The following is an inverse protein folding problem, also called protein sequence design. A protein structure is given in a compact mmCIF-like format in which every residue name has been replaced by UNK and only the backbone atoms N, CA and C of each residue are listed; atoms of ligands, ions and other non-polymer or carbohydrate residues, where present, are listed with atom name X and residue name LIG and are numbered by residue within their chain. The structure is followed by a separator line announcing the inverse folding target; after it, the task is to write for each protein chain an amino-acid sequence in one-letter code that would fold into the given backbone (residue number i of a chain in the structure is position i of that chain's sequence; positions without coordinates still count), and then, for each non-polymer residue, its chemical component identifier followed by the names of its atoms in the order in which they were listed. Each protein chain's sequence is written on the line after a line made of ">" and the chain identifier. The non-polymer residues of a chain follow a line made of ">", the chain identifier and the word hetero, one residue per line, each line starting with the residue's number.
data_IF_993316449337
#
_entry.id   IF_993316449337
#
_cell.length_a   1.000
_cell.length_b   1.000
_cell.length_c   1.000
_cell.angle_alpha   90.00
_cell.angle_beta   90.00
_cell.angle_gamma   90.00
#
_symmetry.space_group_name_H-M   'P 1'
#
loop_
_entity.id
_entity.type
_entity.pdbx_description
1 polymer ?
#
# COMPACT_ATOMS: atom_id res chain seq x y z
N UNK A 1 15.39 -21.31 25.43
CA UNK A 1 15.26 -20.15 25.30
C UNK A 1 15.01 -19.15 26.55
N UNK A 2 13.86 -19.16 26.85
CA UNK A 2 12.96 -18.24 27.71
C UNK A 2 13.91 -18.67 29.48
N UNK A 3 14.57 -20.09 29.30
CA UNK A 3 15.50 -20.08 31.02
C UNK A 3 16.38 -19.40 30.35
N UNK A 4 17.19 -19.72 29.46
CA UNK A 4 18.62 -19.05 29.74
C UNK A 4 18.63 -17.39 29.52
N UNK A 5 17.08 -16.35 29.74
CA UNK A 5 16.96 -14.98 29.77
C UNK A 5 16.74 -15.15 31.22
N UNK A 6 16.18 -16.53 31.92
CA UNK A 6 15.45 -15.99 33.49
C UNK A 6 13.84 -15.06 33.15
N UNK A 7 13.16 -15.59 32.15
CA UNK A 7 12.29 -14.78 32.00
C UNK A 7 10.46 -16.14 31.60
N UNK A 8 9.96 -15.61 31.98
CA UNK A 8 8.73 -16.27 31.96
C UNK A 8 8.18 -16.21 30.49
N UNK A 9 7.92 -17.60 29.56
CA UNK A 9 7.64 -17.91 29.04
C UNK A 9 6.41 -17.47 28.10
N UNK A 10 6.10 -16.86 27.86
CA UNK A 10 4.85 -16.55 26.87
C UNK A 10 4.21 -17.70 26.37
N UNK A 11 3.01 -18.15 26.93
CA UNK A 11 2.81 -19.72 26.73
C UNK A 11 2.49 -19.51 25.18
N UNK A 12 1.72 -18.70 24.81
CA UNK A 12 1.30 -18.37 23.25
C UNK A 12 2.09 -18.59 21.93
N UNK A 13 3.24 -17.56 22.19
CA UNK A 13 4.34 -18.18 21.80
C UNK A 13 5.16 -19.20 21.74
N UNK A 14 5.19 -20.05 22.58
CA UNK A 14 5.75 -21.72 22.87
C UNK A 14 4.74 -21.80 22.28
N UNK A 15 3.82 -22.33 22.56
CA UNK A 15 2.87 -23.10 21.76
C UNK A 15 2.57 -22.82 20.57
N UNK A 16 2.82 -21.64 20.11
CA UNK A 16 2.87 -21.58 18.50
C UNK A 16 4.20 -22.23 17.88
N UNK A 17 5.37 -22.08 18.55
CA UNK A 17 6.50 -22.42 18.18
C UNK A 17 6.56 -23.94 18.20
N UNK A 18 6.00 -24.49 18.96
CA UNK A 18 5.86 -25.97 19.06
C UNK A 18 4.83 -26.63 18.66
N UNK A 19 4.10 -26.14 18.13
CA UNK A 19 2.88 -27.26 17.06
C UNK A 19 3.52 -26.64 15.91
N UNK A 20 3.87 -25.87 15.45
CA UNK A 20 4.69 -25.70 13.85
C UNK A 20 5.82 -26.90 13.68
N UNK A 21 6.46 -26.49 14.67
CA UNK A 21 7.86 -27.85 14.43
C UNK A 21 7.47 -28.88 14.36
N UNK A 22 6.17 -29.77 14.85
CA UNK A 22 5.78 -30.81 14.74
C UNK A 22 4.75 -30.87 12.94
N UNK A 23 4.12 -30.17 12.92
CA UNK A 23 2.99 -30.55 12.10
C UNK A 23 3.48 -29.60 10.89
N UNK A 24 4.11 -28.96 10.65
CA UNK A 24 5.09 -28.25 9.02
C UNK A 24 6.04 -29.02 9.02
N UNK A 25 6.80 -29.42 9.55
CA UNK A 25 8.14 -30.63 9.50
C UNK A 25 7.75 -31.88 9.22
N UNK A 26 6.25 -33.04 9.62
CA UNK A 26 5.79 -33.88 9.23
C UNK A 26 4.82 -33.76 7.74
N UNK A 27 4.36 -32.30 7.21
CA UNK A 27 3.57 -32.00 6.08
C UNK A 27 4.17 -32.15 5.04
N UNK A 28 5.19 -31.17 5.06
CA UNK A 28 6.00 -30.69 4.04
C UNK A 28 7.16 -31.23 3.71
N UNK A 29 7.02 -31.99 2.33
CA UNK A 29 8.45 -32.32 1.45
C UNK A 29 9.57 -32.15 1.25
N UNK A 30 9.71 -30.71 1.45
CA UNK A 30 10.47 -29.52 0.84
C UNK A 30 10.87 -29.07 1.82
N UNK A 31 12.34 -29.03 2.45
CA UNK A 31 13.16 -28.21 3.27
C UNK A 31 13.68 -27.37 2.75
N UNK A 32 13.29 -26.79 1.69
CA UNK A 32 14.08 -25.54 0.81
C UNK A 32 12.66 -24.34 0.57
N UNK A 33 11.69 -24.34 0.86
CA UNK A 33 10.91 -23.01 0.50
C UNK A 33 11.32 -22.21 1.40
N UNK A 34 11.32 -20.89 1.44
CA UNK A 34 11.24 -19.67 2.18
C UNK A 34 9.75 -19.66 2.43
N UNK A 35 9.93 -19.13 4.05
CA UNK A 35 8.98 -19.00 5.33
C UNK A 35 8.72 -17.48 5.71
N UNK A 36 7.49 -16.98 5.75
CA UNK A 36 7.37 -15.76 6.59
C UNK A 36 6.74 -16.71 8.05
N UNK A 37 7.48 -15.93 9.14
CA UNK A 37 6.53 -16.48 10.57
C UNK A 37 5.74 -14.91 10.68
N UNK A 38 4.60 -15.14 10.67
CA UNK A 38 3.40 -14.50 10.98
C UNK A 38 2.96 -14.48 12.51
N UNK A 39 3.21 -13.45 13.60
CA UNK A 39 2.75 -12.99 14.85
C UNK A 39 2.17 -11.88 14.99
N UNK A 40 0.79 -11.59 13.96
CA UNK A 40 0.29 -10.52 14.35
C UNK A 40 -0.84 -10.40 15.59
N UNK A 41 -0.31 -9.40 16.35
CA UNK A 41 -0.90 -8.81 18.11
C UNK A 41 -3.10 -8.68 17.83
N UNK A 42 -3.27 -8.34 16.48
CA UNK A 42 -4.84 -7.91 15.88
C UNK A 42 -5.96 -9.04 15.83
N UNK A 43 -5.19 -10.41 16.46
CA UNK A 43 -5.90 -11.45 15.93
C UNK A 43 -7.56 -11.53 17.20
N UNK A 44 -8.69 -11.43 16.79
CA UNK A 44 -9.52 -11.15 17.48
C UNK A 44 -10.37 -12.58 17.84
N UNK A 45 -9.88 -13.20 17.31
CA UNK A 45 -10.49 -14.64 17.61
C UNK A 45 -9.90 -15.24 19.30
N UNK A 46 -8.65 -14.59 19.41
CA UNK A 46 -7.94 -14.88 20.55
C UNK A 46 -8.47 -13.90 21.89
N UNK A 47 -9.48 -14.50 22.75
CA UNK A 47 -9.85 -13.53 24.30
C UNK A 47 -8.64 -13.92 24.64
N UNK A 48 -8.24 -13.13 26.07
CA UNK A 48 -7.67 -11.60 25.40
C UNK A 48 -6.55 -11.87 24.36
N UNK A 49 -7.05 -10.90 23.21
CA UNK A 49 -5.45 -10.37 22.54
C UNK A 49 -4.25 -10.36 23.16
N UNK A 50 -3.25 -11.72 22.83
CA UNK A 50 -2.13 -11.55 22.81
C UNK A 50 -1.33 -10.04 22.27
N UNK A 51 -0.72 -9.39 23.09
CA UNK A 51 0.58 -8.90 22.21
C UNK A 51 1.78 -9.10 22.46
N UNK A 52 2.66 -9.02 21.57
CA UNK A 52 4.07 -9.08 22.07
C UNK A 52 4.69 -8.00 22.65
N UNK A 53 5.31 -7.99 23.96
CA UNK A 53 6.13 -6.89 23.97
C UNK A 53 7.49 -6.62 23.65
N UNK A 54 8.64 -5.85 23.84
CA UNK A 54 10.11 -5.98 23.30
C UNK A 54 10.99 -7.13 24.17
N UNK A 55 10.32 -7.86 25.61
CA UNK A 55 10.76 -9.09 25.87
C UNK A 55 10.54 -10.39 24.82
N UNK A 56 9.46 -10.28 24.67
CA UNK A 56 8.87 -11.35 23.50
C UNK A 56 9.22 -11.49 22.20
N UNK A 57 9.41 -10.24 22.14
CA UNK A 57 10.24 -9.95 20.55
C UNK A 57 11.58 -10.54 20.49
N UNK A 58 12.10 -10.34 21.69
CA UNK A 58 13.69 -10.64 21.47
C UNK A 58 13.88 -12.02 21.16
N UNK A 59 12.88 -12.79 22.30
CA UNK A 59 13.24 -14.10 22.79
C UNK A 59 12.57 -15.18 21.27
N UNK A 60 11.61 -14.06 20.36
CA UNK A 60 11.40 -14.42 19.28
C UNK A 60 12.57 -14.26 17.96
N UNK A 61 13.07 -13.19 18.17
CA UNK A 61 14.30 -13.12 17.13
C UNK A 61 15.93 -14.58 17.21
N UNK A 62 15.88 -14.48 18.21
CA UNK A 62 16.63 -14.95 19.38
C UNK A 62 16.47 -16.60 18.65
N UNK A 63 15.02 -17.58 18.64
CA UNK A 63 14.27 -18.68 18.37
C UNK A 63 14.62 -19.02 16.75
N UNK A 64 14.56 -17.68 16.14
CA UNK A 64 14.53 -17.88 14.66
C UNK A 64 15.81 -17.83 14.06
N UNK A 65 16.88 -17.57 15.12
CA UNK A 65 18.38 -17.14 14.29
C UNK A 65 19.06 -18.48 13.96
N UNK A 66 18.65 -19.98 14.20
CA UNK A 66 19.13 -20.85 13.82
C UNK A 66 18.56 -21.44 12.07
N UNK A 67 17.40 -21.01 12.08
CA UNK A 67 17.11 -20.92 10.96
C UNK A 67 17.05 -20.53 9.31
N UNK A 68 17.86 -20.51 8.57
CA UNK A 68 17.98 -20.32 7.72
C UNK A 68 16.90 -19.85 6.31
N UNK A 69 15.91 -21.03 6.70
CA UNK A 69 14.89 -20.73 5.68
C UNK A 69 13.81 -19.47 5.90
N UNK A 70 13.70 -19.15 6.95
CA UNK A 70 13.12 -18.11 7.50
C UNK A 70 13.53 -16.48 6.89
N UNK A 71 12.80 -16.28 5.96
CA UNK A 71 12.95 -15.14 5.32
C UNK A 71 11.95 -14.22 5.95
N UNK A 72 11.23 -14.27 6.10
CA UNK A 72 9.85 -13.38 6.44
C UNK A 72 9.91 -13.46 8.07
N UNK A 73 9.75 -12.09 8.39
CA UNK A 73 9.13 -11.68 9.54
C UNK A 73 7.50 -10.51 9.79
N UNK A 74 6.86 -11.07 10.32
CA UNK A 74 5.28 -10.50 10.29
C UNK A 74 5.19 -10.07 11.79
N UNK A 75 5.19 -9.05 12.31
CA UNK A 75 4.93 -8.74 13.78
C UNK A 75 4.21 -7.61 14.36
N UNK A 76 3.10 -7.35 12.96
CA UNK A 76 2.37 -6.11 12.96
C UNK A 76 1.62 -6.39 14.64
N UNK A 77 1.13 -4.81 14.83
CA UNK A 77 -0.29 -4.84 15.62
C UNK A 77 0.75 -5.62 17.15
N UNK A 78 1.50 -5.20 17.27
CA UNK A 78 2.13 -5.97 19.06
C UNK A 78 2.55 -4.43 19.62
N UNK A 79 3.34 -4.26 20.33
CA UNK A 79 4.14 -3.78 21.69
C UNK A 79 5.10 -3.44 21.29
N UNK A 80 5.98 -3.19 20.19
CA UNK A 80 7.32 -3.24 20.11
C UNK A 80 7.46 -1.27 19.72
N UNK A 81 8.42 -1.10 20.81
CA UNK A 81 8.97 0.17 21.15
C UNK A 81 10.20 0.56 20.61
N UNK A 82 10.93 1.48 20.86
CA UNK A 82 12.33 1.53 20.78
C UNK A 82 13.20 0.98 21.23
N UNK A 83 12.53 0.36 22.57
CA UNK A 83 13.49 -0.97 23.37
C UNK A 83 13.73 -1.66 22.41
N UNK A 84 12.34 -2.63 21.38
CA UNK A 84 12.55 -3.21 20.80
C UNK A 84 13.18 -3.29 19.43
N UNK A 85 13.04 -2.11 18.91
CA UNK A 85 14.20 -1.48 17.86
C UNK A 85 15.42 -1.95 17.99
N UNK A 86 16.30 -2.08 19.16
CA UNK A 86 17.65 -2.61 19.42
C UNK A 86 17.60 -4.41 18.92
N UNK A 87 16.81 -4.72 19.50
CA UNK A 87 16.47 -6.08 18.81
C UNK A 87 16.30 -6.35 17.05
N UNK A 88 15.29 -5.48 16.68
CA UNK A 88 15.25 -5.53 14.97
C UNK A 88 16.83 -5.52 14.32
N UNK A 89 17.26 -4.03 15.02
CA UNK A 89 19.33 -3.77 14.29
C UNK A 89 19.89 -4.92 14.67
N UNK A 90 19.71 -6.33 15.97
CA UNK A 90 20.60 -7.20 16.19
C UNK A 90 19.95 -8.55 15.00
N UNK A 91 18.47 -8.29 14.88
CA UNK A 91 18.11 -9.02 13.69
C UNK A 91 18.80 -9.25 11.92
N UNK A 92 18.79 -7.66 12.03
CA UNK A 92 19.39 -6.88 10.62
C UNK A 92 20.77 -6.97 10.41
N UNK A 93 21.64 -7.15 11.35
CA UNK A 93 22.96 -7.37 11.26
C UNK A 93 23.53 -8.44 11.80
N UNK A 94 22.74 -9.78 12.38
CA UNK A 94 23.32 -10.72 12.76
C UNK A 94 22.46 -12.00 11.81
N UNK A 95 21.93 -12.13 11.01
CA UNK A 95 20.50 -12.62 10.29
C UNK A 95 20.51 -12.13 8.51
N UNK A 96 21.29 -12.93 8.01
CA UNK A 96 21.65 -12.65 6.77
C UNK A 96 20.09 -13.19 5.79
N UNK A 97 19.18 -13.35 6.36
CA UNK A 97 18.47 -14.26 4.97
C UNK A 97 16.96 -13.59 5.52
N UNK A 98 16.71 -12.74 5.98
CA UNK A 98 15.46 -11.97 6.09
C UNK A 98 15.28 -10.95 5.05
N UNK A 99 14.38 -10.90 4.20
CA UNK A 99 13.94 -10.27 3.13
C UNK A 99 12.59 -9.20 3.54
N UNK A 100 11.72 -9.66 4.39
CA UNK A 100 10.57 -9.23 4.60
C UNK A 100 10.55 -8.87 6.33
N UNK A 101 10.35 -7.55 6.52
CA UNK A 101 9.83 -7.52 8.09
C UNK A 101 8.73 -6.38 8.25
N UNK A 102 7.63 -6.68 8.53
CA UNK A 102 6.69 -6.10 9.19
C UNK A 102 6.36 -5.72 9.89
N UNK A 103 6.86 -4.58 10.69
CA UNK A 103 6.83 -3.68 12.14
C UNK A 103 5.24 -3.14 12.28
N UNK A 104 4.33 -3.24 11.09
CA UNK A 104 3.21 -1.92 11.02
C UNK A 104 2.63 -1.93 12.70
N UNK A 105 1.83 -0.79 12.75
CA UNK A 105 1.18 -0.51 13.92
C UNK A 105 1.88 -1.57 15.46
N UNK A 106 3.04 -0.59 15.55
CA UNK A 106 4.02 -1.13 16.87
C UNK A 106 4.00 0.54 17.54
N UNK A 107 4.59 0.51 18.69
CA UNK A 107 5.03 1.82 19.33
C UNK A 107 6.37 2.43 19.13
N UNK A 108 6.88 2.13 17.61
CA UNK A 108 8.39 2.41 17.45
C UNK A 108 7.98 3.95 17.17
N UNK A 109 9.31 4.54 18.08
CA UNK A 109 9.30 6.08 17.67
C UNK A 109 10.63 6.93 16.89
N UNK A 110 10.89 8.06 17.15
CA UNK A 110 11.69 8.57 16.72
C UNK A 110 13.44 7.85 16.66
N UNK A 111 13.52 7.67 17.72
CA UNK A 111 14.89 6.68 18.65
C UNK A 111 14.88 5.76 17.60
N UNK A 112 13.85 5.20 17.94
CA UNK A 112 13.67 3.12 17.38
C UNK A 112 13.94 3.41 15.80
N UNK A 113 12.98 4.31 15.13
CA UNK A 113 12.75 4.97 13.69
C UNK A 113 14.61 5.28 13.06
N UNK A 114 15.38 6.10 13.96
CA UNK A 114 16.83 6.38 13.35
C UNK A 114 17.61 4.95 13.57
N UNK A 115 17.59 3.86 14.98
CA UNK A 115 18.59 3.00 14.61
C UNK A 115 17.83 1.90 14.17
N UNK A 116 17.06 1.69 13.12
CA UNK A 116 16.47 0.66 12.25
C UNK A 116 17.11 0.99 10.73
N UNK A 117 16.57 2.68 10.35
CA UNK A 117 17.27 3.14 9.47
C UNK A 117 18.99 3.49 9.43
N UNK A 118 19.61 3.88 10.37
CA UNK A 118 21.31 2.97 10.78
C UNK A 118 21.43 1.86 10.42
N UNK A 119 21.11 0.58 10.75
CA UNK A 119 21.02 -0.46 10.33
C UNK A 119 20.91 -1.01 8.90
N UNK A 120 19.84 -0.33 8.61
CA UNK A 120 19.79 -0.60 6.79
C UNK A 120 21.10 0.09 6.34
N UNK A 121 21.48 1.12 6.34
CA UNK A 121 23.35 1.30 5.88
C UNK A 121 23.43 0.17 5.37
N UNK A 122 24.09 -0.73 5.89
CA UNK A 122 24.66 -1.75 6.02
C UNK A 122 24.50 -3.11 5.27
N UNK A 123 22.79 -3.49 6.42
CA UNK A 123 22.13 -4.77 5.18
C UNK A 123 21.86 -4.45 3.83
N UNK A 124 22.35 -5.85 3.13
CA UNK A 124 21.98 -5.69 1.99
C UNK A 124 21.22 -7.44 1.76
N UNK A 125 20.14 -7.11 2.48
CA UNK A 125 19.33 -8.61 2.27
C UNK A 125 17.93 -8.04 2.18
N UNK A 126 17.34 -7.08 3.23
CA UNK A 126 15.90 -6.54 3.56
C UNK A 126 15.92 -6.02 2.42
N UNK A 127 14.57 -7.14 1.54
CA UNK A 127 13.92 -6.40 0.46
C UNK A 127 12.37 -5.53 0.82
N UNK A 128 12.28 -5.56 1.63
CA UNK A 128 10.57 -5.13 2.18
C UNK A 128 10.90 -4.48 3.66
N UNK A 129 10.37 -3.12 3.92
CA UNK A 129 10.07 -3.07 4.91
C UNK A 129 8.68 -2.26 5.64
N UNK A 130 7.99 -2.47 6.50
CA UNK A 130 6.71 -2.14 6.29
C UNK A 130 6.60 -0.92 7.87
N UNK A 131 6.44 0.06 7.87
CA UNK A 131 6.71 0.68 9.19
C UNK A 131 5.15 1.56 9.78
N UNK A 132 4.29 1.46 8.77
CA UNK A 132 3.13 2.20 8.74
C UNK A 132 2.26 1.95 10.26
N UNK A 133 2.08 3.06 10.63
CA UNK A 133 1.35 3.63 11.99
C UNK A 133 2.39 3.76 12.99
N UNK A 134 3.69 3.61 12.72
CA UNK A 134 4.64 3.93 13.75
C UNK A 134 4.62 5.08 13.90
N UNK A 135 5.45 5.77 14.90
CA UNK A 135 5.41 7.05 15.50
C UNK A 135 6.84 7.61 14.99
N UNK A 136 7.57 7.28 14.08
CA UNK A 136 9.12 7.43 13.89
C UNK A 136 9.18 9.37 13.49
N UNK A 137 8.19 10.01 13.17
CA UNK A 137 8.33 11.73 12.52
C UNK A 137 9.18 12.52 12.07
N UNK A 138 8.94 13.51 11.91
CA UNK A 138 9.42 14.11 11.30
C UNK A 138 11.50 13.89 10.73
N UNK A 139 11.92 13.34 12.12
CA UNK A 139 13.44 13.70 12.11
C UNK A 139 13.43 11.76 11.91
N UNK A 140 12.93 10.91 12.45
CA UNK A 140 12.45 9.39 11.73
C UNK A 140 12.81 9.47 10.24
N UNK A 141 11.73 10.07 9.28
CA UNK A 141 11.72 10.02 8.22
C UNK A 141 13.24 10.52 7.34
N UNK A 142 13.37 11.99 7.93
CA UNK A 142 15.09 11.92 7.69
C UNK A 142 16.21 11.31 7.63
N UNK A 143 16.20 10.84 8.66
CA UNK A 143 16.83 9.07 8.54
C UNK A 143 16.72 8.13 7.59
N UNK A 144 15.59 7.73 7.61
CA UNK A 144 15.28 6.81 6.44
C UNK A 144 15.87 7.89 4.68
N UNK A 145 15.52 8.74 4.53
CA UNK A 145 16.03 9.48 3.20
C UNK A 145 17.63 9.36 3.36
N UNK A 146 18.15 10.10 4.73
CA UNK A 146 19.79 9.97 4.39
C UNK A 146 19.87 8.44 4.38
N UNK A 147 19.56 7.41 5.11
CA UNK A 147 19.51 5.93 4.55
C UNK A 147 19.19 4.99 2.86
N UNK A 148 18.50 5.83 2.26
CA UNK A 148 18.24 5.61 0.84
C UNK A 148 19.50 5.87 0.07
N UNK A 149 19.89 6.97 0.56
CA UNK A 149 21.02 7.70 -0.28
C UNK A 149 21.68 6.49 -0.44
N UNK A 150 22.31 5.12 0.20
CA UNK A 150 22.94 4.29 0.19
C UNK A 150 22.94 3.03 0.29
N UNK A 151 21.51 2.63 0.53
CA UNK A 151 21.03 1.17 0.49
C UNK A 151 20.30 1.02 -1.15
N UNK A 152 21.08 -0.28 -1.41
CA UNK A 152 20.43 -0.51 -2.80
C UNK A 152 19.82 -1.70 -2.61
N UNK A 153 19.42 -2.41 -2.25
CA UNK A 153 18.68 -3.49 -1.82
C UNK A 153 17.19 -3.60 -1.27
N UNK A 154 17.14 -2.14 -0.50
CA UNK A 154 15.37 -1.94 -0.22
C UNK A 154 14.68 -1.64 -1.86
N UNK A 155 13.44 -2.70 -1.59
CA UNK A 155 12.91 -2.65 -3.12
C UNK A 155 11.46 -1.80 -2.65
N UNK A 156 10.79 -2.07 -1.34
CA UNK A 156 9.54 -1.57 -1.05
C UNK A 156 10.04 -1.03 0.12
N UNK A 157 9.38 0.21 0.52
CA UNK A 157 9.20 1.34 2.04
C UNK A 157 7.70 1.67 2.67
N UNK A 158 7.13 1.56 2.95
CA UNK A 158 5.81 1.72 3.83
C UNK A 158 6.44 2.85 5.07
N UNK A 159 5.85 3.85 4.75
CA UNK A 159 6.20 4.53 5.70
C UNK A 159 4.87 5.50 5.91
N UNK A 160 3.60 4.71 5.73
CA UNK A 160 2.11 5.51 5.69
C UNK A 160 2.15 5.86 7.17
N UNK A 161 1.15 6.80 7.60
CA UNK A 161 0.70 6.78 8.91
C UNK A 161 2.04 6.67 10.21
N UNK A 162 2.74 7.52 9.33
CA UNK A 162 4.12 7.69 10.60
C UNK A 162 4.96 8.57 11.20
N UNK A 163 4.24 10.30 10.86
CA UNK A 163 3.81 11.31 11.38
C UNK A 163 5.04 12.02 10.32
N UNK A 164 4.99 11.70 9.58
CA UNK A 164 6.16 12.45 8.25
C UNK A 164 5.40 14.05 8.12
N UNK A 165 6.57 14.57 8.15
CA UNK A 165 6.43 16.30 7.90
C UNK A 165 6.97 16.51 6.82
N UNK A 166 6.67 18.05 6.41
CA UNK A 166 7.31 18.28 4.68
C UNK A 166 8.32 18.00 4.55
N UNK A 167 8.78 18.53 5.58
CA UNK A 167 10.95 18.36 5.34
C UNK A 167 11.24 16.87 5.41
N UNK A 168 10.61 16.04 6.07
CA UNK A 168 11.23 14.70 5.35
C UNK A 168 10.44 14.04 4.33
N UNK A 169 9.48 14.37 3.82
CA UNK A 169 8.82 13.91 2.60
C UNK A 169 9.41 14.39 1.28
N UNK A 170 10.16 15.98 1.47
CA UNK A 170 10.84 16.69 0.46
C UNK A 170 12.00 15.63 0.62
N UNK A 171 13.45 15.37 1.63
CA UNK A 171 14.28 14.71 1.61
C UNK A 171 13.93 13.41 1.23
N UNK A 172 12.95 12.68 0.86
CA UNK A 172 12.75 11.64 0.38
C UNK A 172 12.75 11.37 -0.98
N UNK A 173 11.74 12.37 -1.29
CA UNK A 173 11.98 12.95 -2.86
C UNK A 173 12.96 13.29 -3.67
N UNK A 174 14.01 13.80 -2.93
CA UNK A 174 14.99 14.46 -3.23
C UNK A 174 16.12 13.28 -3.32
N UNK A 175 16.11 12.53 -2.45
CA UNK A 175 17.30 11.18 -2.92
C UNK A 175 16.50 10.35 -3.86
N UNK A 176 15.09 9.71 -3.43
CA UNK A 176 14.39 8.92 -4.84
C UNK A 176 14.46 9.44 -5.98
N UNK A 177 14.68 10.60 -5.97
CA UNK A 177 15.79 11.00 -7.60
C UNK A 177 16.47 10.21 -8.04
N UNK A 178 17.62 10.03 -7.26
CA UNK A 178 18.96 9.35 -7.67
C UNK A 178 19.03 7.48 -7.42
N UNK A 179 18.34 7.77 -6.54
CA UNK A 179 18.08 5.72 -5.69
C UNK A 179 17.16 5.04 -6.96
N UNK A 180 17.68 4.03 -7.27
CA UNK A 180 16.98 3.22 -8.13
C UNK A 180 16.64 1.95 -8.03
N UNK A 181 16.89 2.15 -6.17
CA UNK A 181 15.94 -0.25 -5.83
C UNK A 181 14.78 -0.14 -5.61
N UNK A 182 14.44 1.31 -4.96
CA UNK A 182 12.95 1.52 -4.09
C UNK A 182 12.10 1.47 -6.34
N UNK A 183 11.13 0.75 -5.78
CA UNK A 183 10.24 0.02 -6.65
C UNK A 183 8.54 0.22 -6.25
N UNK A 184 8.61 0.04 -4.78
CA UNK A 184 7.17 0.73 -4.08
C UNK A 184 7.19 1.49 -3.14
N UNK A 185 6.86 2.89 -2.93
CA UNK A 185 6.47 3.50 -1.48
C UNK A 185 5.24 3.83 -1.02
N UNK A 186 5.16 3.68 -0.07
CA UNK A 186 3.80 4.19 0.84
C UNK A 186 4.29 6.05 1.57
N UNK A 187 4.25 7.16 1.02
CA UNK A 187 3.79 8.15 1.92
C UNK A 187 2.62 8.38 2.48
N UNK A 188 1.69 7.58 2.41
CA UNK A 188 -0.09 7.91 3.07
C UNK A 188 -0.23 8.73 4.56
N UNK A 189 -0.51 9.74 4.93
CA UNK A 189 -1.08 10.38 5.72
C UNK A 189 0.03 11.12 6.48
N UNK A 190 0.50 11.51 6.07
CA UNK A 190 1.80 12.57 6.83
C UNK A 190 1.06 13.67 7.85
N UNK A 191 1.79 14.42 8.23
CA UNK A 191 0.93 15.42 9.42
C UNK A 191 1.79 16.96 8.23
N UNK A 192 0.58 17.21 7.17
CA UNK A 192 0.67 18.37 6.66
C UNK A 192 0.12 19.74 7.36
N UNK A 193 0.37 20.76 7.15
CA UNK A 193 -0.56 21.66 7.71
C UNK A 193 -1.00 22.37 6.66
N UNK A 194 -2.26 23.14 6.41
CA UNK A 194 -2.92 23.28 5.83
C UNK A 194 -2.59 24.25 4.75
N UNK A 195 -2.54 23.75 3.30
CA UNK A 195 -1.68 24.81 2.35
C UNK A 195 0.04 24.49 2.03
N UNK A 196 0.02 23.39 2.79
CA UNK A 196 1.65 23.15 2.11
C UNK A 196 1.54 22.12 1.04
N UNK A 197 1.55 22.16 0.28
CA UNK A 197 1.78 21.71 -1.60
C UNK A 197 3.24 21.40 -1.69
N UNK A 198 4.25 21.94 -1.15
CA UNK A 198 5.62 21.91 -1.67
C UNK A 198 5.67 20.62 -1.57
N UNK A 199 5.54 19.68 -1.12
CA UNK A 199 6.17 17.79 -0.72
C UNK A 199 5.88 17.72 -2.41
N UNK A 200 4.57 17.49 -3.34
CA UNK A 200 3.77 17.66 -4.19
C UNK A 200 4.45 17.68 -5.62
N UNK A 201 5.54 19.21 -5.64
CA UNK A 201 6.49 19.69 -6.24
C UNK A 201 7.69 18.97 -6.46
N UNK A 202 8.18 18.28 -5.14
CA UNK A 202 9.29 17.71 -4.95
C UNK A 202 9.12 16.19 -5.52
N UNK A 203 8.19 15.89 -5.20
CA UNK A 203 7.63 14.24 -5.97
C UNK A 203 7.54 14.48 -7.70
N UNK A 204 7.02 15.52 -7.86
CA UNK A 204 6.68 15.10 -8.92
C UNK A 204 8.05 15.87 -10.05
N UNK A 205 8.83 16.51 -9.70
CA UNK A 205 9.84 16.42 -9.55
C UNK A 205 11.20 14.89 -9.90
N UNK A 206 10.80 14.60 -8.44
CA UNK A 206 11.16 13.42 -8.56
C UNK A 206 10.83 11.93 -9.72
N UNK A 207 9.16 11.94 -9.82
CA UNK A 207 8.77 11.39 -10.56
C UNK A 207 8.98 11.80 -12.33
N UNK A 208 9.35 12.59 -12.46
CA UNK A 208 10.57 13.14 -13.94
C UNK A 208 11.42 12.62 -14.11
N UNK A 209 11.88 12.31 -12.96
CA UNK A 209 13.24 11.63 -13.48
C UNK A 209 13.40 10.15 -12.70
N UNK A 210 13.32 9.71 -11.43
CA UNK A 210 13.19 8.70 -11.39
C UNK A 210 12.71 7.26 -12.34
N UNK A 211 13.15 6.57 -13.04
CA UNK A 211 12.94 5.58 -13.70
C UNK A 211 12.83 3.79 -13.33
N UNK A 212 12.89 3.94 -11.60
CA UNK A 212 12.43 2.80 -11.00
C UNK A 212 11.21 2.33 -10.27
N UNK A 213 10.78 3.86 -9.52
CA UNK A 213 9.52 3.58 -8.89
C UNK A 213 8.15 2.83 -10.12
N UNK A 214 7.51 2.41 -9.68
CA UNK A 214 6.67 1.28 -9.92
C UNK A 214 5.14 1.85 -9.55
N UNK A 215 5.37 1.72 -8.43
CA UNK A 215 4.23 2.18 -7.14
C UNK A 215 4.41 3.33 -6.44
N UNK A 216 3.38 4.23 -6.25
CA UNK A 216 3.52 5.42 -5.15
C UNK A 216 1.97 5.41 -4.35
N UNK A 217 1.74 5.83 -3.32
CA UNK A 217 0.56 6.31 -2.11
C UNK A 217 1.09 7.33 -1.62
N UNK A 218 0.04 8.29 -2.08
CA UNK A 218 -0.09 9.76 -1.43
C UNK A 218 -1.31 10.07 -1.20
N UNK A 219 -2.32 9.00 -0.44
CA UNK A 219 -2.99 8.80 0.34
C UNK A 219 -3.26 9.92 1.27
N UNK A 220 -4.64 11.07 1.39
CA UNK A 220 -4.28 11.69 3.07
C UNK A 220 -3.13 12.70 2.96
N UNK A 221 -2.75 13.15 1.38
CA UNK A 221 -1.62 14.37 1.94
C UNK A 221 -2.47 15.62 1.83
N UNK A 222 -3.88 16.23 1.87
CA UNK A 222 -4.38 17.29 1.87
C UNK A 222 -4.32 17.79 0.85
N UNK A 223 -3.81 16.80 -0.52
CA UNK A 223 -3.67 17.36 -2.32
C UNK A 223 -4.63 18.68 -2.38
N UNK A 224 -4.41 19.66 -3.47
CA UNK A 224 -5.10 20.03 -4.07
C UNK A 224 -4.73 20.04 -5.67
N UNK A 225 -5.70 21.09 -6.34
CA UNK A 225 -5.47 21.02 -7.44
C UNK A 225 -4.34 21.35 -8.28
N UNK A 226 -3.81 22.30 -7.23
CA UNK A 226 -2.00 22.54 -7.19
C UNK A 226 -1.24 21.28 -7.59
N UNK A 227 -1.01 21.04 -6.37
CA UNK A 227 0.03 19.66 -6.30
C UNK A 227 -1.02 18.68 -7.34
N UNK A 228 -1.99 18.15 -7.63
CA UNK A 228 -2.35 16.94 -8.87
C UNK A 228 -1.57 17.42 -10.40
N UNK A 229 -1.70 19.43 -10.52
CA UNK A 229 -1.10 19.82 -11.71
C UNK A 229 0.28 19.01 -11.95
N UNK A 230 1.17 19.51 -10.37
CA UNK A 230 2.73 19.24 -10.78
C UNK A 230 2.73 17.79 -10.81
N UNK A 231 2.33 16.91 -10.16
CA UNK A 231 2.30 15.42 -10.82
C UNK A 231 2.25 14.82 -11.72
N UNK A 232 1.24 15.86 -12.20
CA UNK A 232 0.88 15.31 -13.95
C UNK A 232 1.72 15.59 -14.82
N UNK A 233 2.75 16.78 -14.55
CA UNK A 233 3.87 17.74 -14.98
C UNK A 233 4.93 16.39 -14.79
N UNK A 234 5.45 15.86 -14.11
CA UNK A 234 6.37 15.24 -13.73
C UNK A 234 5.67 13.66 -14.17
N UNK A 235 4.52 12.90 -14.43
CA UNK A 235 4.14 12.20 -14.99
C UNK A 235 4.18 11.78 -16.56
N UNK A 236 4.32 13.15 -16.87
CA UNK A 236 4.03 13.15 -18.36
C UNK A 236 5.21 12.68 -18.88
N UNK A 237 6.58 12.99 -18.07
CA UNK A 237 8.01 12.25 -18.66
C UNK A 237 7.97 11.21 -18.15
N UNK A 238 7.82 10.52 -17.23
CA UNK A 238 7.96 9.26 -16.49
C UNK A 238 7.41 7.85 -17.39
N UNK A 239 8.01 6.94 -17.08
CA UNK A 239 8.24 5.79 -18.29
C UNK A 239 7.85 4.64 -16.55
N UNK A 240 8.06 4.82 -15.62
CA UNK A 240 8.35 3.45 -15.02
C UNK A 240 6.86 2.98 -13.76
N UNK A 241 6.29 4.56 -13.96
CA UNK A 241 5.28 4.80 -12.28
C UNK A 241 3.59 3.32 -12.99
N UNK A 242 3.56 2.59 -12.66
CA UNK A 242 2.00 2.01 -12.80
C UNK A 242 1.11 1.79 -12.21
N UNK A 243 1.28 2.32 -11.03
CA UNK A 243 0.35 2.60 -10.25
C UNK A 243 0.58 4.02 -9.12
N UNK A 244 -0.67 4.62 -8.95
CA UNK A 244 -1.14 5.73 -8.67
C UNK A 244 -2.15 6.01 -7.66
N UNK A 245 -1.73 6.16 -6.24
CA UNK A 245 -2.74 6.34 -5.22
C UNK A 245 -2.91 7.82 -5.29
N UNK A 246 -3.70 8.26 -5.17
CA UNK A 246 -4.14 10.01 -4.53
C UNK A 246 -5.65 9.93 -4.18
N UNK A 247 -5.95 9.22 -3.10
CA UNK A 247 -7.26 9.39 -2.61
C UNK A 247 -7.39 9.97 -1.50
N UNK A 248 -8.54 10.11 -0.99
CA UNK A 248 -8.42 10.71 0.06
C UNK A 248 -7.90 12.09 0.28
N UNK A 249 -8.08 12.46 -0.74
CA UNK A 249 -7.62 14.30 -1.25
C UNK A 249 -8.12 15.25 -1.46
N UNK A 250 -8.27 16.59 -1.64
CA UNK A 250 -9.29 17.51 -2.14
C UNK A 250 -8.70 17.64 -3.44
N UNK A 251 -8.18 16.74 -4.06
CA UNK A 251 -8.24 17.66 -5.81
C UNK A 251 -10.04 17.47 -6.42
N UNK A 252 -10.20 18.42 -7.15
CA UNK A 252 -11.20 18.91 -7.76
C UNK A 252 -11.83 18.48 -9.01
N UNK A 253 -12.83 18.88 -9.79
CA UNK A 253 -12.60 18.83 -11.57
C UNK A 253 -11.87 19.42 -12.16
N UNK A 254 -11.43 20.57 -11.85
CA UNK A 254 -10.28 21.43 -12.18
C UNK A 254 -9.38 20.74 -12.50
N UNK A 255 -8.79 20.11 -11.32
CA UNK A 255 -7.61 19.23 -11.61
C UNK A 255 -7.57 17.80 -12.87
N UNK A 256 -9.12 17.40 -13.09
CA UNK A 256 -9.04 16.77 -14.01
C UNK A 256 -8.80 17.15 -15.19
N UNK A 257 -8.24 18.08 -15.86
CA UNK A 257 -8.11 18.48 -17.14
C UNK A 257 -6.75 18.12 -16.99
N UNK A 258 -5.99 18.36 -16.49
CA UNK A 258 -4.72 18.13 -16.14
C UNK A 258 -3.73 16.11 -16.32
N UNK A 259 -5.15 15.60 -15.28
CA UNK A 259 -4.90 14.11 -15.50
C UNK A 259 -5.26 13.43 -16.71
N UNK A 260 -6.19 14.44 -17.64
CA UNK A 260 -6.71 13.71 -18.65
C UNK A 260 -5.85 14.06 -20.16
N UNK A 261 -5.43 15.21 -19.61
CA UNK A 261 -4.19 15.58 -20.87
C UNK A 261 -3.26 14.87 -20.65
N UNK A 262 -2.75 14.14 -18.98
CA UNK A 262 -1.57 13.21 -18.89
C UNK A 262 -2.35 11.97 -19.46
N UNK A 263 -3.41 11.26 -19.69
CA UNK A 263 -3.62 10.19 -19.83
C UNK A 263 -3.92 9.83 -21.50
N UNK A 264 -4.05 10.79 -22.16
CA UNK A 264 -3.87 11.46 -23.35
C UNK A 264 -2.57 10.74 -24.07
N UNK A 265 -1.55 11.00 -23.58
CA UNK A 265 -0.31 11.15 -23.46
C UNK A 265 0.61 10.02 -23.26
N UNK A 266 -0.05 9.79 -21.64
CA UNK A 266 1.03 8.38 -21.03
C UNK A 266 0.65 6.94 -21.37
N UNK A 267 1.36 6.47 -21.37
CA UNK A 267 1.07 5.01 -22.16
C UNK A 267 1.56 3.81 -20.59
N UNK A 268 1.87 3.97 -19.43
CA UNK A 268 2.49 3.57 -18.67
C UNK A 268 1.78 3.46 -17.37
N UNK A 269 1.18 4.59 -16.83
CA UNK A 269 0.35 4.54 -15.62
C UNK A 269 -1.38 2.72 -16.25
N UNK A 270 -1.08 2.42 -15.13
CA UNK A 270 -1.82 0.93 -15.65
C UNK A 270 -3.03 1.06 -14.43
N UNK A 271 -2.99 1.60 -13.30
CA UNK A 271 -3.80 1.71 -12.51
C UNK A 271 -3.53 3.37 -11.60
N UNK A 272 -5.25 3.87 -10.99
CA UNK A 272 -4.80 5.17 -9.94
C UNK A 272 -6.21 4.58 -9.56
N UNK A 273 -5.96 4.69 -7.93
CA UNK A 273 -6.56 5.27 -7.39
C UNK A 273 -7.17 6.96 -6.95
N UNK A 274 -8.33 7.66 -7.18
CA UNK A 274 -8.86 9.20 -7.18
C UNK A 274 -10.01 9.14 -6.09
N UNK A 275 -10.15 7.52 -5.28
CA UNK A 275 -11.57 7.21 -4.22
C UNK A 275 -10.92 8.76 -3.36
N UNK A 276 -12.60 8.98 -2.90
CA UNK A 276 -12.95 10.07 -1.59
C UNK A 276 -11.85 11.56 -1.90
N UNK A 277 -11.84 12.15 -3.32
CA UNK A 277 -12.03 13.38 -4.13
C UNK A 277 -13.16 14.22 -4.25
N UNK A 278 -13.12 15.32 -4.90
CA UNK A 278 -14.37 16.19 -5.33
C UNK A 278 -14.00 16.33 -7.11
N UNK A 279 -14.17 15.39 -8.03
CA UNK A 279 -14.07 14.67 -9.30
C UNK A 279 -15.59 15.35 -10.18
N UNK A 280 -16.58 15.12 -9.59
CA UNK A 280 -17.37 15.75 -10.05
C UNK A 280 -17.95 15.27 -11.49
N UNK A 281 -19.29 16.07 -11.95
CA UNK A 281 -19.56 15.90 -13.40
C UNK A 281 -18.60 15.80 -14.31
N UNK A 282 -18.13 17.82 -14.31
CA UNK A 282 -17.29 18.19 -15.09
C UNK A 282 -15.99 17.44 -15.06
N UNK A 283 -15.12 17.29 -14.22
CA UNK A 283 -14.62 16.44 -14.03
C UNK A 283 -14.12 14.78 -14.50
N UNK A 284 -15.24 14.14 -14.63
CA UNK A 284 -15.54 12.82 -14.74
C UNK A 284 -15.50 12.92 -16.56
N UNK A 285 -16.52 14.23 -17.23
CA UNK A 285 -16.08 14.41 -18.62
C UNK A 285 -14.26 14.18 -19.66
N UNK A 286 -13.58 15.50 -18.68
CA UNK A 286 -12.20 15.09 -18.97
C UNK A 286 -11.96 13.94 -19.14
N UNK A 287 -12.04 12.82 -17.93
CA UNK A 287 -11.63 11.19 -17.89
C UNK A 287 -12.51 10.55 -18.96
N UNK A 288 -13.38 10.59 -19.09
CA UNK A 288 -14.17 10.03 -19.46
C UNK A 288 -13.61 10.36 -21.19
N UNK A 289 -13.80 11.60 -22.14
CA UNK A 289 -12.96 11.50 -23.01
C UNK A 289 -11.46 10.67 -23.34
N UNK A 290 -10.63 11.01 -22.18
CA UNK A 290 -9.54 10.51 -22.66
C UNK A 290 -9.33 8.88 -22.82
N UNK A 291 -9.98 8.40 -21.86
CA UNK A 291 -10.19 7.18 -22.02
C UNK A 291 -10.91 6.47 -23.15
N UNK A 292 -12.14 7.10 -23.32
CA UNK A 292 -12.55 6.69 -24.83
C UNK A 292 -11.99 7.04 -26.02
N UNK A 293 -10.63 7.36 -26.61
CA UNK A 293 -10.23 7.91 -27.49
C UNK A 293 -9.03 8.07 -27.86
N UNK A 294 -8.18 8.24 -26.38
CA UNK A 294 -6.68 7.96 -26.43
C UNK A 294 -6.07 7.15 -25.52
N UNK A 295 -6.46 7.00 -24.43
CA UNK A 295 -5.61 6.06 -23.22
C UNK A 295 -5.80 4.45 -23.73
N UNK A 296 -4.72 3.55 -24.00
CA UNK A 296 -4.40 2.11 -24.08
C UNK A 296 -3.91 1.67 -23.00
N UNK A 297 -3.45 2.02 -21.78
CA UNK A 297 -2.95 1.80 -20.67
C UNK A 297 -3.26 1.44 -19.53
N UNK A 298 -4.14 2.40 -19.23
CA UNK A 298 -5.36 2.17 -17.70
C UNK A 298 -5.75 0.69 -17.83
N UNK A 299 -5.65 -0.19 -16.81
CA UNK A 299 -6.45 -1.36 -16.20
C UNK A 299 -7.73 -1.15 -15.68
N UNK A 300 -7.27 -0.26 -14.32
CA UNK A 300 -8.04 0.07 -13.27
C UNK A 300 -7.86 1.43 -12.71
N UNK A 301 -9.11 1.70 -12.30
CA UNK A 301 -9.54 3.11 -12.27
C UNK A 301 -10.65 3.12 -11.27
N UNK A 302 -10.57 3.61 -9.36
CA UNK A 302 -11.07 4.05 -8.76
C UNK A 302 -11.62 5.36 -8.66
N UNK A 303 -12.82 6.04 -8.44
CA UNK A 303 -13.41 7.04 -8.46
C UNK A 303 -14.80 7.32 -7.37
N UNK A 304 -14.55 6.05 -6.49
CA UNK A 304 -15.21 5.84 -5.22
C UNK A 304 -15.52 6.97 -4.86
N UNK A 305 -16.53 7.39 -4.30
CA UNK A 305 -17.27 8.86 -2.85
C UNK A 305 -16.16 9.92 -4.29
N UNK A 306 -16.93 10.18 -4.90
CA UNK A 306 -16.51 11.74 -5.83
C UNK A 306 -17.40 12.60 -6.16
N UNK A 307 -18.82 12.39 -5.51
CA UNK A 307 -19.67 13.22 -6.06
C UNK A 307 -20.05 13.25 -7.48
N UNK A 308 -19.77 12.36 -7.62
CA UNK A 308 -20.34 12.27 -9.03
C UNK A 308 -21.80 11.90 -9.41
N UNK A 309 -22.77 12.72 -10.37
CA UNK A 309 -24.07 12.65 -10.41
C UNK A 309 -24.17 11.64 -11.90
N UNK A 310 -25.47 11.00 -12.16
CA UNK A 310 -25.88 10.40 -13.42
C UNK A 310 -25.32 11.16 -14.78
N UNK A 311 -25.20 11.93 -14.94
CA UNK A 311 -24.11 12.67 -16.07
C UNK A 311 -22.38 11.97 -16.06
N UNK A 312 -21.56 12.60 -15.29
CA UNK A 312 -20.59 12.09 -15.12
C UNK A 312 -20.55 10.47 -15.44
N UNK A 313 -21.33 9.64 -14.83
CA UNK A 313 -21.08 8.15 -14.72
C UNK A 313 -21.71 7.98 -16.06
N UNK A 314 -22.57 8.31 -16.53
CA UNK A 314 -23.02 7.56 -17.84
C UNK A 314 -21.97 8.34 -19.01
N UNK A 315 -21.17 9.38 -18.89
CA UNK A 315 -20.01 9.62 -19.96
C UNK A 315 -18.91 8.52 -19.67
N UNK A 316 -18.46 7.74 -18.04
CA UNK A 316 -17.57 6.93 -17.98
C UNK A 316 -18.58 5.68 -18.85
N UNK A 317 -19.72 5.40 -18.54
CA UNK A 317 -20.32 4.35 -19.22
C UNK A 317 -20.32 4.20 -20.96
N UNK A 318 -20.40 5.12 -20.93
CA UNK A 318 -20.43 5.39 -22.86
C UNK A 318 -18.62 5.01 -22.92
N UNK A 319 -17.53 5.55 -22.61
CA UNK A 319 -16.38 5.93 -22.90
C UNK A 319 -15.88 3.92 -22.39
N UNK A 320 -16.62 2.83 -21.74
CA UNK A 320 -16.48 2.05 -21.55
C UNK A 320 -16.93 1.26 -22.54
N UNK A 321 -17.90 1.28 -23.45
CA UNK A 321 -18.38 0.98 -24.56
C UNK A 321 -17.07 0.79 -25.47
N UNK A 322 -16.24 2.03 -25.83
CA UNK A 322 -14.81 2.10 -26.70
C UNK A 322 -13.63 1.64 -26.37
N UNK A 323 -13.69 2.10 -25.17
CA UNK A 323 -12.42 1.35 -24.49
C UNK A 323 -12.43 0.15 -23.89
N UNK A 324 -11.14 -0.72 -24.39
CA UNK A 324 -10.80 -2.38 -24.42
C UNK A 324 -10.57 -2.46 -23.04
N UNK A 325 -9.34 -1.60 -22.77
CA UNK A 325 -8.36 -2.04 -21.94
C UNK A 325 -8.45 -1.29 -20.02
N UNK A 326 -9.65 -0.67 -19.78
CA UNK A 326 -9.98 -0.49 -18.83
C UNK A 326 -11.25 -1.27 -18.60
N UNK A 327 -10.53 -2.81 -18.02
CA UNK A 327 -11.14 -3.87 -17.30
C UNK A 327 -11.79 -3.52 -15.69
N UNK A 328 -11.05 -2.63 -14.59
CA UNK A 328 -11.46 -2.66 -13.39
C UNK A 328 -11.85 -1.02 -13.31
N UNK A 329 -13.20 -0.95 -12.99
CA UNK A 329 -13.75 0.36 -12.73
C UNK A 329 -14.28 0.18 -11.36
N UNK A 330 -14.37 1.21 -10.14
CA UNK A 330 -14.58 1.45 -9.10
C UNK A 330 -15.82 2.36 -8.92
N UNK A 331 -16.61 2.63 -8.43
CA UNK A 331 -17.73 3.99 -8.82
C UNK A 331 -18.43 4.12 -7.52
N UNK A 332 -18.85 3.28 -6.44
CA UNK A 332 -19.50 2.90 -5.29
C UNK A 332 -19.27 4.43 -4.42
N UNK A 333 -20.72 4.95 -3.88
CA UNK A 333 -20.95 6.05 -3.14
C UNK A 333 -20.94 7.51 -3.67
N UNK A 334 -21.20 6.87 -5.53
CA UNK A 334 -21.66 7.86 -5.87
C UNK A 334 -22.60 8.47 -5.89
N UNK A 335 -23.88 9.12 -7.07
CA UNK A 335 -24.89 9.92 -6.91
C UNK A 335 -25.66 9.21 -8.10
N UNK A 336 -25.86 7.71 -7.78
CA UNK A 336 -26.79 7.03 -9.22
C UNK A 336 -27.97 6.86 -8.93
N UNK A 337 -28.95 7.38 -10.86
CA UNK A 337 -30.10 7.73 -11.12
C UNK A 337 -30.17 6.18 -12.10
N UNK A 338 -31.38 6.03 -12.09
CA UNK A 338 -31.72 4.89 -12.30
C UNK A 338 -31.09 4.85 -13.99
N UNK A 339 -30.85 5.65 -14.36
CA UNK A 339 -30.72 5.37 -16.02
C UNK A 339 -29.08 4.92 -16.24
N UNK A 340 -28.42 5.74 -14.94
CA UNK A 340 -27.05 5.13 -14.51
C UNK A 340 -27.17 3.65 -14.13
N UNK A 341 -27.43 3.03 -13.66
CA UNK A 341 -27.58 1.98 -13.07
C UNK A 341 -28.39 1.32 -14.30
N UNK A 342 -28.87 1.21 -14.92
CA UNK A 342 -28.93 0.71 -16.56
C UNK A 342 -28.48 0.45 -17.15
N UNK A 343 -27.33 1.45 -17.69
CA UNK A 343 -26.03 1.69 -18.25
C UNK A 343 -25.06 0.90 -17.57
N UNK A 344 -24.79 0.83 -16.58
CA UNK A 344 -23.70 -0.14 -15.79
C UNK A 344 -23.97 -1.58 -15.77
N UNK A 345 -25.88 -1.68 -15.90
CA UNK A 345 -26.01 -3.14 -15.74
C UNK A 345 -26.29 -3.74 -17.37
N UNK A 346 -26.38 -2.64 -18.57
CA UNK A 346 -26.07 -3.09 -19.59
C UNK A 346 -24.43 -3.73 -19.80
N UNK A 347 -23.46 -2.75 -19.34
CA UNK A 347 -21.82 -3.09 -19.56
C UNK A 347 -21.52 -4.64 -18.61
N UNK A 348 -22.59 -5.01 -17.44
CA UNK A 348 -22.01 -6.02 -17.21
C UNK A 348 -22.69 -6.85 -17.51
N UNK A 349 -24.17 -7.08 -18.05
CA UNK A 349 -24.62 -8.17 -18.58
C UNK A 349 -23.93 -8.35 -20.43
N UNK A 350 -23.45 -7.63 -20.82
CA UNK A 350 -22.59 -7.76 -21.87
C UNK A 350 -21.39 -8.54 -21.69
N UNK A 351 -20.87 -8.73 -20.66
CA UNK A 351 -19.60 -8.81 -20.62
C UNK A 351 -18.54 -7.92 -20.30
N UNK A 352 -19.36 -6.91 -20.82
CA UNK A 352 -17.73 -5.90 -20.65
C UNK A 352 -17.06 -5.26 -19.23
N UNK A 353 -17.89 -5.32 -18.48
CA UNK A 353 -17.39 -5.03 -16.80
C UNK A 353 -17.83 -6.67 -16.02
N UNK A 354 -17.25 -7.59 -15.76
CA UNK A 354 -17.10 -8.58 -14.88
C UNK A 354 -17.66 -7.98 -13.76
N UNK A 355 -18.72 -8.92 -12.71
CA UNK A 355 -18.50 -8.55 -11.44
C UNK A 355 -17.64 -8.42 -10.57
N UNK A 356 -16.91 -9.07 -10.57
CA UNK A 356 -15.29 -9.16 -10.09
C UNK A 356 -14.41 -8.15 -10.21
N UNK A 357 -14.97 -6.93 -10.79
CA UNK A 357 -14.30 -5.79 -11.42
C UNK A 357 -14.71 -4.81 -11.33
N UNK A 358 -16.02 -4.71 -10.56
CA UNK A 358 -16.49 -3.48 -10.16
C UNK A 358 -17.18 -3.57 -8.86
N UNK A 359 -17.33 -2.85 -8.20
CA UNK A 359 -17.70 -2.79 -6.72
C UNK A 359 -19.37 -2.02 -6.65
N UNK A 360 -19.94 -2.55 -7.66
CA UNK A 360 -21.81 -2.67 -7.71
C UNK A 360 -21.93 -3.63 -8.25
N UNK A 361 -23.12 -4.06 -7.46
CA UNK A 361 -24.27 -5.14 -8.11
C UNK A 361 -25.62 -4.60 -8.26
N UNK A 362 -25.90 -4.94 -9.75
CA UNK A 362 -27.33 -4.45 -9.85
C UNK A 362 -28.10 -5.15 -9.44
N UNK A 363 -29.31 -4.61 -8.94
CA UNK A 363 -30.65 -5.16 -8.60
C UNK A 363 -31.91 -4.32 -8.66
N UNK A 364 -33.18 -5.02 -8.99
CA UNK A 364 -34.74 -4.62 -8.97
C UNK A 364 -35.59 -4.20 -8.03
N UNK A 365 -36.22 -3.37 -8.07
CA UNK A 365 -37.21 -3.11 -6.63
C UNK A 365 -38.55 -2.51 -7.29
N UNK A 366 -39.46 -2.88 -7.44
CA UNK A 366 -40.71 -2.20 -7.80
C UNK A 366 -40.23 -1.21 -9.40
N UNK A 367 -39.41 -2.31 -10.46
CA UNK A 367 -39.14 -2.34 -11.57
C UNK A 367 -37.90 -1.21 -11.61
N UNK A 368 -37.76 -0.83 -10.99
CA UNK A 368 -36.58 0.19 -10.63
C UNK A 368 -35.41 -0.24 -10.49
N UNK A 369 -33.74 -0.27 -11.45
CA UNK A 369 -32.40 -0.42 -10.73
C UNK A 369 -32.02 0.31 -10.32
N UNK A 370 -31.48 -0.62 -9.30
CA UNK A 370 -30.39 -0.04 -8.19
C UNK A 370 -29.12 -0.65 -7.82
N UNK A 371 -27.87 -0.19 -7.32
CA UNK A 371 -26.95 -0.68 -6.90
C UNK A 371 -26.48 -1.12 -5.70
N UNK A 372 -26.17 -2.82 -5.21
CA UNK A 372 -25.75 -2.72 -4.31
C UNK A 372 -24.07 -2.90 -4.36
N UNK A 373 -23.36 -1.99 -2.78
CA UNK A 373 -22.12 -2.09 -2.72
C UNK A 373 -21.71 -3.74 -2.46
N UNK A 374 -20.65 -3.95 -3.47
CA UNK A 374 -19.47 -5.15 -3.45
C UNK A 374 -18.35 -4.89 -3.09
N UNK A 375 -17.44 -6.21 -2.66
CA UNK A 375 -16.28 -5.94 -2.22
C UNK A 375 -15.11 -4.97 -3.30
N UNK A 376 -14.51 -3.64 -2.82
CA UNK A 376 -14.07 -2.75 -3.46
C UNK A 376 -12.33 -3.51 -3.75
N UNK A 377 -12.10 -4.05 -5.20
CA UNK A 377 -10.93 -4.47 -5.48
C UNK A 377 -9.90 -3.91 -6.04
N UNK A 378 -9.26 -2.64 -5.83
CA UNK A 378 -8.55 -1.83 -6.12
C UNK A 378 -7.12 -2.69 -5.73
N UNK A 379 -7.29 -2.93 -4.37
CA UNK A 379 -6.12 -3.41 -3.92
C UNK A 379 -5.60 -4.38 -4.48
N UNK A 380 -6.20 -5.38 -5.18
CA UNK A 380 -5.58 -6.58 -5.73
C UNK A 380 -4.42 -6.16 -7.28
N UNK A 381 -4.42 -4.71 -7.24
CA UNK A 381 -3.59 -4.30 -8.14
C UNK A 381 -2.28 -3.79 -7.66
N UNK A 382 -2.45 -3.71 -6.27
CA UNK A 382 -0.81 -3.23 -5.87
C UNK A 382 0.09 -4.33 -6.74
N UNK A 383 0.98 -3.86 -6.89
CA UNK A 383 2.93 -3.84 -7.28
C UNK A 383 3.00 -4.45 -6.43
N UNK A 384 4.09 -3.33 -5.59
CA UNK A 384 4.55 -3.69 -4.46
C UNK A 384 4.64 -3.19 -3.20
N UNK A 385 3.60 -2.52 -2.92
CA UNK A 385 3.22 -2.18 -1.31
C UNK A 385 2.19 -2.80 -0.95
N UNK A 386 2.05 -3.88 -0.38
CA UNK A 386 0.80 -4.35 0.42
C UNK A 386 0.05 -3.68 0.93
N UNK A 387 -1.26 -3.61 0.63
CA UNK A 387 -2.39 -2.93 1.36
C UNK A 387 -2.27 -2.89 2.71
N UNK A 388 -2.77 -2.08 3.42
CA UNK A 388 -3.36 -1.75 4.74
C UNK A 388 -4.81 -2.67 5.03
N UNK A 389 -4.73 -3.74 6.16
CA UNK A 389 -5.81 -4.52 6.19
C UNK A 389 -5.75 -5.66 4.77
N UNK A 390 -4.74 -6.08 4.20
CA UNK A 390 -5.15 -7.13 3.31
C UNK A 390 -5.81 -8.10 4.06
N UNK A 391 -7.06 -8.31 3.25
CA UNK A 391 -8.02 -9.60 3.46
C UNK A 391 -6.90 -10.78 2.99
N UNK A 392 -5.86 -11.02 3.34
CA UNK A 392 -6.02 -12.31 2.72
C UNK A 392 -6.81 -13.73 3.48
N UNK A 393 -6.89 -14.62 2.69
CA UNK A 393 -8.15 -15.76 3.13
C UNK A 393 -8.07 -15.73 4.39
N UNK A 394 -9.24 -16.24 4.99
CA UNK A 394 -9.57 -16.27 6.38
C UNK A 394 -8.87 -17.25 7.26
N UNK A 395 -7.57 -17.65 6.56
CA UNK A 395 -6.52 -18.95 7.19
C UNK A 395 -5.41 -17.86 7.66
N UNK A 396 -4.81 -16.77 6.30
CA UNK A 396 -4.70 -15.68 7.21
C UNK A 396 -4.32 -14.55 8.30
N UNK A 397 -5.45 -14.66 8.69
CA UNK A 397 -5.81 -13.48 9.88
C UNK A 397 -5.39 -14.10 11.12
N UNK A 398 -4.97 -15.37 11.23
CA UNK A 398 -4.81 -16.07 12.41
C UNK A 398 -3.36 -15.34 12.80
N UNK A 399 -3.49 -14.47 13.78
CA UNK A 399 -2.69 -13.56 14.72
C UNK A 399 -1.60 -15.00 14.85
N UNK A 400 -0.94 -16.14 14.23
CA UNK A 400 0.42 -16.65 14.56
C UNK A 400 0.20 -17.72 13.43
N UNK A 401 0.81 -17.58 12.07
CA UNK A 401 1.13 -18.61 11.50
C UNK A 401 2.44 -18.67 10.73
N UNK A 402 2.81 -19.53 10.47
CA UNK A 402 4.19 -19.61 9.64
C UNK A 402 3.26 -20.16 7.61
N UNK A 403 3.74 -19.19 7.11
CA UNK A 403 3.46 -19.16 5.70
C UNK A 403 4.64 -19.76 4.94
N UNK A 404 4.64 -19.75 3.33
CA UNK A 404 5.33 -19.64 2.26
C UNK A 404 5.54 -17.74 2.29
N UNK A 405 6.83 -17.52 1.98
CA UNK A 405 7.49 -16.43 1.44
C UNK A 405 6.66 -16.24 -0.09
N UNK A 406 5.64 -15.57 0.08
CA UNK A 406 5.03 -15.36 -1.41
C UNK A 406 6.14 -14.30 -1.97
N UNK A 407 6.59 -14.73 -3.30
CA UNK A 407 7.26 -13.90 -4.18
C UNK A 407 6.87 -12.77 -4.34
N UNK A 408 6.64 -11.97 -4.16
CA UNK A 408 6.15 -10.44 -4.18
C UNK A 408 6.57 -10.29 -5.62
N UNK A 409 5.78 -10.57 -6.90
CA UNK A 409 6.21 -10.32 -8.37
C UNK A 409 5.70 -8.80 -8.69
#
# INVERSE_FOLDING_TARGET
>A
MCRLFQREENPFLFQTLQLQETDYIKNYKGFQDEITIKVAGNNHLITPVQRLTDKDFEVLIYSIKPYTNITGLDVRYNLITDYGAHHVVKLLEDIQNITYLNLMFNDIETEGGEMIAKALHRNTTLKYLRMTGNKIGNKGGMFFATMLQINSSLEKLDLGDCDLEMQSLIALATVLTKNTSIKGINLNRPLLKSEEEESTVHIGNMLQINSSIIEIHLCKHDMKNFGMEQLCKGLLLNTSLRYLDVSCNRITRDAMKYLGELLKRNNVLEVIDLSSNRIEDEGSLYLAEALAFYNTSLKALSVVSNNISGEGLKAFSDALKTNTTLSNFYIWGNKFDSETCVAFSHLIKSGRLKLENIDVEPYVVDNLMYFAEVSHGIKKHYYWTPSYGEIEGASTNAGFAIVPTTPHL
#
